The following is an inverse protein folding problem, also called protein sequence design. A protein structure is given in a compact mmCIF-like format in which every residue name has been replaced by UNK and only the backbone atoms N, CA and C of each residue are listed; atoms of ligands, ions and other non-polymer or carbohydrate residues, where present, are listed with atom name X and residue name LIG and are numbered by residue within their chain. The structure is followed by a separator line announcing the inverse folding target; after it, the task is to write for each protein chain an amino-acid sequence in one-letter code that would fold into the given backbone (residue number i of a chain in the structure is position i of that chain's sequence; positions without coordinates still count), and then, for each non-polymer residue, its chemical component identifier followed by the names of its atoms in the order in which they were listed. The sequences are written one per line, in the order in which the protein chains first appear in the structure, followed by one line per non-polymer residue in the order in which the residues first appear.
data_IF_793260524704
#
_entry.id   IF_793260524704
#
_cell.length_a   1.000
_cell.length_b   1.000
_cell.length_c   1.000
_cell.angle_alpha   90.00
_cell.angle_beta   90.00
_cell.angle_gamma   90.00
#
_symmetry.space_group_name_H-M   'P 1'
#
loop_
_entity.id
_entity.type
_entity.pdbx_description
1 polymer ?
#
# COMPACT_ATOMS: atom_id res chain seq x y z
N UNK A 1 1.93 -11.02 30.51
CA UNK A 1 1.68 -10.81 29.82
C UNK A 1 1.52 -9.32 29.29
N UNK A 2 0.83 -8.71 30.30
CA UNK A 2 0.58 -6.99 30.42
C UNK A 2 1.83 -6.59 29.92
N UNK A 3 2.81 -6.83 30.62
CA UNK A 3 4.47 -6.11 30.29
C UNK A 3 4.95 -6.37 29.01
N UNK A 4 4.86 -7.25 28.43
CA UNK A 4 5.30 -8.22 27.10
C UNK A 4 4.03 -6.97 25.87
N UNK A 5 3.40 -7.04 26.32
CA UNK A 5 2.01 -5.82 25.41
C UNK A 5 2.11 -4.53 25.67
N UNK A 6 3.01 -3.90 26.78
CA UNK A 6 3.53 -2.60 26.64
C UNK A 6 4.46 -2.38 25.86
N UNK A 7 5.88 -3.28 25.92
CA UNK A 7 7.00 -3.03 25.17
C UNK A 7 6.37 -3.32 23.48
N UNK A 8 5.74 -4.09 23.09
CA UNK A 8 5.24 -4.06 21.82
C UNK A 8 4.30 -3.21 21.50
N UNK A 9 3.30 -2.19 22.14
CA UNK A 9 2.64 -1.09 22.13
C UNK A 9 3.64 0.06 21.87
N UNK A 10 4.36 0.12 23.10
CA UNK A 10 5.52 1.37 22.80
C UNK A 10 6.40 1.07 21.63
N UNK A 11 7.04 -0.03 20.90
CA UNK A 11 7.18 -0.04 19.65
C UNK A 11 6.65 0.77 18.34
N UNK A 12 5.64 -0.38 18.34
CA UNK A 12 4.44 0.02 17.17
C UNK A 12 4.09 1.63 17.20
N UNK A 13 4.00 2.37 18.69
CA UNK A 13 3.87 3.65 18.81
C UNK A 13 4.96 4.23 18.41
N UNK A 14 5.90 3.75 18.24
CA UNK A 14 7.76 4.45 17.94
C UNK A 14 7.67 4.06 16.63
N UNK A 15 7.16 3.21 16.10
CA UNK A 15 7.84 2.69 14.33
C UNK A 15 6.71 3.62 14.01
N UNK A 16 5.08 3.84 14.35
CA UNK A 16 4.27 4.69 13.36
C UNK A 16 4.86 6.13 13.61
N UNK A 17 5.45 6.63 15.40
CA UNK A 17 5.59 7.80 15.24
C UNK A 17 7.20 8.69 14.65
N UNK A 18 7.72 7.51 14.21
CA UNK A 18 9.12 7.44 13.04
C UNK A 18 8.69 7.86 11.83
N UNK A 19 7.41 6.94 11.53
CA UNK A 19 6.79 7.44 10.20
C UNK A 19 6.54 8.35 9.67
N UNK A 20 5.43 9.18 10.93
CA UNK A 20 4.83 10.50 10.90
C UNK A 20 5.96 11.60 11.10
N UNK A 21 6.89 11.23 12.04
CA UNK A 21 7.92 12.13 12.16
C UNK A 21 8.89 12.35 11.02
N UNK A 22 9.02 11.42 10.62
CA UNK A 22 9.93 11.10 9.14
C UNK A 22 8.92 12.38 8.50
N UNK A 23 8.34 13.03 8.66
CA UNK A 23 7.24 13.71 7.39
C UNK A 23 7.65 13.38 6.09
N UNK A 24 7.45 12.91 5.10
CA UNK A 24 7.38 12.49 3.84
C UNK A 24 7.60 13.75 3.47
N UNK A 25 8.46 14.55 2.47
CA UNK A 25 9.15 15.43 2.28
C UNK A 25 8.07 16.87 2.77
N UNK A 26 8.81 17.95 2.72
CA UNK A 26 8.82 19.65 2.94
C UNK A 26 8.33 19.58 1.30
N UNK A 27 6.96 19.22 0.55
CA UNK A 27 6.93 19.31 -0.77
C UNK A 27 7.03 20.96 -1.63
N UNK A 28 7.05 21.35 -1.05
CA UNK A 28 6.61 22.77 -1.59
C UNK A 28 8.18 23.11 -2.54
N UNK A 29 9.31 22.78 -2.27
CA UNK A 29 10.68 23.03 -3.05
C UNK A 29 10.84 21.48 -4.29
N UNK A 30 10.21 20.26 -3.95
CA UNK A 30 10.18 19.47 -4.83
C UNK A 30 8.82 19.49 -5.77
N UNK A 31 7.93 19.62 -5.56
CA UNK A 31 7.08 20.25 -6.46
C UNK A 31 7.92 20.74 -8.39
N UNK A 32 8.71 21.82 -7.81
CA UNK A 32 8.74 22.28 -9.18
C UNK A 32 10.14 21.33 -10.00
N UNK A 33 10.27 19.94 -9.42
CA UNK A 33 11.05 18.99 -10.28
C UNK A 33 10.22 17.96 -10.87
N UNK A 34 9.10 17.55 -11.03
CA UNK A 34 8.18 16.76 -10.79
C UNK A 34 7.86 15.24 -10.47
N UNK A 35 9.97 15.59 -10.05
CA UNK A 35 10.21 13.75 -9.56
C UNK A 35 9.82 13.30 -8.49
N UNK A 36 8.87 14.14 -7.00
CA UNK A 36 7.83 13.91 -6.41
C UNK A 36 6.87 13.23 -7.12
N UNK A 37 6.17 13.41 -7.79
CA UNK A 37 4.94 12.97 -8.45
C UNK A 37 5.12 11.81 -9.03
N UNK A 38 6.16 11.95 -9.67
CA UNK A 38 6.73 10.39 -10.48
C UNK A 38 6.58 9.42 -9.40
N UNK A 39 7.67 9.58 -8.60
CA UNK A 39 7.44 8.80 -6.91
C UNK A 39 6.52 8.23 -6.77
N UNK A 40 5.56 9.37 -6.49
CA UNK A 40 4.16 9.26 -5.86
C UNK A 40 3.15 7.88 -6.93
N UNK A 41 2.83 8.24 -7.97
CA UNK A 41 2.26 7.94 -8.84
C UNK A 41 2.67 6.03 -9.07
N UNK A 42 4.50 6.06 -9.47
CA UNK A 42 4.32 4.96 -9.22
C UNK A 42 4.60 4.35 -7.86
N UNK A 43 4.40 4.71 -7.10
CA UNK A 43 4.79 3.48 -5.35
C UNK A 43 3.09 3.48 -5.45
N UNK A 44 2.09 4.32 -5.92
CA UNK A 44 0.71 4.15 -5.91
C UNK A 44 0.57 2.63 -7.06
N UNK A 45 1.26 2.50 -8.17
CA UNK A 45 1.00 1.41 -8.74
C UNK A 45 1.34 0.36 -8.16
N UNK A 46 2.74 0.59 -8.16
CA UNK A 46 3.17 -0.91 -7.54
C UNK A 46 2.53 -1.27 -6.03
N UNK A 47 2.17 -0.63 -5.21
CA UNK A 47 1.06 -1.46 -4.04
C UNK A 47 -0.17 -1.65 -4.68
N UNK A 48 -1.05 -1.40 -6.05
CA UNK A 48 -1.95 -2.32 -6.84
C UNK A 48 -1.29 -3.06 -7.14
N UNK A 49 -0.10 -3.23 -7.93
CA UNK A 49 -0.08 -4.37 -8.32
C UNK A 49 0.81 -5.44 -7.66
N UNK A 50 1.39 -5.44 -6.44
CA UNK A 50 1.68 -5.87 -5.52
C UNK A 50 0.56 -6.81 -4.70
N UNK A 51 -0.90 -6.35 -4.32
CA UNK A 51 -1.42 -6.45 -3.84
C UNK A 51 -2.48 -7.66 -4.71
N UNK A 52 -2.46 -7.44 -6.03
CA UNK A 52 -3.25 -8.12 -6.88
C UNK A 52 -2.26 -9.77 -6.85
N UNK A 53 -0.91 -9.44 -6.77
CA UNK A 53 -0.07 -10.31 -7.23
C UNK A 53 0.27 -11.64 -6.59
N UNK A 54 -0.28 -10.74 -5.08
CA UNK A 54 -0.06 -11.14 -4.09
C UNK A 54 -1.41 -12.00 -3.91
N UNK A 55 -2.54 -11.93 -3.23
CA UNK A 55 -3.63 -12.16 -3.53
C UNK A 55 -3.83 -13.78 -4.40
N UNK A 56 -3.10 -13.83 -6.00
CA UNK A 56 -3.11 -14.61 -6.60
C UNK A 56 -2.63 -15.48 -6.31
N UNK A 57 -1.64 -15.35 -5.56
CA UNK A 57 -0.59 -16.11 -5.07
C UNK A 57 -0.56 -17.27 -3.80
N UNK A 58 -1.51 -16.41 -2.95
CA UNK A 58 -2.64 -16.94 -1.93
C UNK A 58 -3.39 -17.61 -2.09
N UNK A 59 -4.44 -17.57 -3.20
CA UNK A 59 -5.12 -18.43 -3.62
C UNK A 59 -4.60 -19.51 -4.56
N UNK A 60 -3.21 -19.42 -5.30
CA UNK A 60 -3.01 -21.09 -5.77
C UNK A 60 -2.22 -21.73 -4.83
N UNK A 61 -1.72 -20.87 -4.00
CA UNK A 61 -1.11 -22.05 -2.65
C UNK A 61 -2.30 -22.46 -2.09
N UNK A 62 -3.30 -22.03 -1.64
CA UNK A 62 -4.63 -23.07 -1.08
C UNK A 62 -5.45 -23.50 -2.03
N UNK A 63 -5.37 -23.60 -3.17
CA UNK A 63 -5.88 -24.16 -4.06
C UNK A 63 -5.39 -25.50 -4.75
N UNK A 64 -4.05 -25.62 -3.81
CA UNK A 64 -3.19 -26.87 -4.29
C UNK A 64 -2.69 -27.16 -5.65
N UNK A 65 -2.96 -26.78 -6.48
CA UNK A 65 -2.76 -26.96 -7.97
C UNK A 65 -2.31 -25.20 -8.83
N UNK A 66 -0.98 -25.22 -9.14
CA UNK A 66 -0.45 -24.30 -10.41
C UNK A 66 -1.04 -24.51 -11.62
N UNK A 67 -2.32 -24.52 -12.35
CA UNK A 67 -2.81 -24.72 -13.09
C UNK A 67 -2.73 -23.61 -14.31
N UNK A 68 -2.21 -23.86 -15.40
CA UNK A 68 -1.95 -22.37 -16.39
C UNK A 68 -3.75 -21.52 -16.71
N UNK A 69 -4.43 -22.02 -16.05
CA UNK A 69 -5.66 -21.48 -16.15
C UNK A 69 -5.92 -19.89 -14.59
N UNK A 70 -5.26 -20.38 -13.49
CA UNK A 70 -4.71 -19.79 -12.56
C UNK A 70 -3.55 -18.63 -13.05
N UNK A 71 -2.47 -18.37 -14.09
CA UNK A 71 -2.22 -17.57 -14.56
C UNK A 71 -3.04 -16.51 -15.91
N UNK A 72 -4.35 -17.24 -16.31
CA UNK A 72 -5.08 -16.23 -17.25
C UNK A 72 -6.13 -15.43 -16.10
N UNK A 73 -6.30 -16.27 -15.03
CA UNK A 73 -6.69 -15.71 -13.55
C UNK A 73 -6.45 -14.15 -13.52
N UNK A 74 -5.31 -14.35 -13.69
CA UNK A 74 -4.57 -12.60 -13.30
C UNK A 74 -4.84 -11.45 -13.72
N UNK A 75 -4.45 -11.24 -15.18
CA UNK A 75 -5.01 -10.42 -16.06
C UNK A 75 -6.73 -10.26 -16.25
N UNK A 76 -7.66 -10.67 -15.97
CA UNK A 76 -8.79 -11.29 -16.02
C UNK A 76 -9.38 -10.66 -14.73
N UNK A 77 -8.70 -10.95 -13.20
CA UNK A 77 -8.71 -10.54 -11.96
C UNK A 77 -8.65 -8.87 -11.98
N UNK A 78 -7.67 -8.50 -12.63
CA UNK A 78 -6.99 -6.67 -12.87
C UNK A 78 -8.12 -6.16 -13.36
N UNK A 79 -8.75 -6.99 -14.74
CA UNK A 79 -9.34 -5.99 -15.93
C UNK A 79 -11.40 -6.18 -14.46
N UNK A 80 -11.39 -6.89 -14.42
CA UNK A 80 -12.49 -7.55 -13.59
C UNK A 80 -12.68 -6.41 -12.37
N UNK A 81 -11.73 -6.45 -11.57
CA UNK A 81 -11.88 -5.61 -10.23
C UNK A 81 -11.68 -4.24 -10.69
N UNK A 82 -10.99 -3.67 -11.91
CA UNK A 82 -11.47 -2.04 -12.21
C UNK A 82 -12.34 -1.65 -12.80
N UNK A 83 -13.01 -3.25 -13.57
CA UNK A 83 -14.82 -2.66 -14.27
C UNK A 83 -15.97 -2.54 -13.47
N UNK A 84 -15.62 -3.67 -11.95
CA UNK A 84 -16.41 -3.05 -10.60
C UNK A 84 -16.12 -1.76 -9.79
N UNK A 85 -14.86 -1.97 -9.81
CA UNK A 85 -14.72 -0.07 -8.80
C UNK A 85 -14.93 0.87 -9.75
N UNK A 86 -15.69 0.77 -11.44
CA UNK A 86 -15.59 2.08 -11.79
C UNK A 86 -17.34 1.82 -11.85
N UNK A 87 -17.97 0.82 -11.95
CA UNK A 87 -19.06 0.86 -11.89
C UNK A 87 -19.49 1.08 -10.56
N UNK A 88 -18.96 0.56 -9.79
CA UNK A 88 -19.29 1.06 -8.04
C UNK A 88 -19.31 2.52 -7.69
N UNK A 89 -18.03 3.14 -8.15
CA UNK A 89 -17.60 4.45 -8.31
C UNK A 89 -18.26 5.27 -8.94
N UNK A 90 -18.61 5.35 -10.01
CA UNK A 90 -19.85 5.85 -10.97
C UNK A 90 -21.31 6.21 -10.22
N UNK A 91 -21.98 5.07 -9.85
CA UNK A 91 -22.63 4.94 -8.64
C UNK A 91 -22.52 5.62 -7.50
N UNK A 92 -21.90 5.24 -7.01
CA UNK A 92 -21.70 6.35 -5.77
C UNK A 92 -20.97 8.07 -6.00
N UNK A 93 -20.67 8.50 -7.18
CA UNK A 93 -20.29 9.62 -7.23
C UNK A 93 -21.90 10.45 -8.17
N UNK A 94 -22.54 9.86 -8.58
CA UNK A 94 -23.74 10.12 -9.06
C UNK A 94 -24.75 9.93 -7.91
N UNK A 95 -24.38 9.12 -6.67
CA UNK A 95 -25.43 9.52 -5.66
C UNK A 95 -25.07 10.51 -4.61
N UNK A 96 -23.49 10.72 -4.71
CA UNK A 96 -23.37 12.28 -3.97
C UNK A 96 -23.39 13.95 -4.54
N UNK A 97 -23.41 13.66 -5.77
CA UNK A 97 -23.44 14.74 -6.89
C UNK A 97 -24.59 15.19 -6.95
N UNK A 98 -25.62 14.31 -7.32
CA UNK A 98 -27.37 13.94 -7.23
C UNK A 98 -28.10 14.80 -6.17
N UNK A 99 -27.33 14.01 -4.85
CA UNK A 99 -27.96 14.53 -3.83
C UNK A 99 -26.82 16.09 -3.26
N UNK A 100 -26.00 16.46 -3.57
CA UNK A 100 -25.59 17.84 -3.50
C UNK A 100 -26.61 18.95 -4.09
N UNK A 101 -26.89 18.27 -5.64
CA UNK A 101 -27.50 19.56 -6.65
C UNK A 101 -28.99 19.74 -6.00
N UNK A 102 -29.17 18.76 -5.35
CA UNK A 102 -30.60 18.65 -4.70
C UNK A 102 -30.91 19.65 -3.54
N UNK A 103 -29.66 19.95 -3.20
CA UNK A 103 -29.42 20.52 -1.67
C UNK A 103 -29.82 20.04 -0.33
N UNK A 104 -29.93 18.32 -0.75
CA UNK A 104 -30.53 17.76 0.92
C UNK A 104 -28.48 16.89 0.71
N UNK A 105 -28.04 18.10 1.65
CA UNK A 105 -26.34 17.86 1.90
C UNK A 105 -26.48 16.38 2.95
N UNK A 106 -25.83 15.53 2.60
CA UNK A 106 -25.41 14.20 3.09
C UNK A 106 -24.20 14.70 4.27
N UNK A 107 -24.23 14.36 5.74
CA UNK A 107 -23.19 14.64 6.41
C UNK A 107 -21.57 14.17 5.64
N UNK A 108 -20.49 14.68 5.84
CA UNK A 108 -19.51 13.96 5.68
C UNK A 108 -18.89 12.95 6.22
N UNK A 109 -19.51 13.14 7.57
CA UNK A 109 -19.36 11.41 7.87
C UNK A 109 -20.65 10.18 8.02
N UNK A 110 -21.11 10.32 7.10
CA UNK A 110 -22.49 9.49 6.38
C UNK A 110 -21.82 9.00 4.80
N UNK A 111 -21.15 10.17 4.21
CA UNK A 111 -20.19 9.49 3.22
C UNK A 111 -18.83 8.82 3.34
N UNK A 112 -18.34 8.92 4.67
CA UNK A 112 -17.14 7.81 4.85
C UNK A 112 -17.70 6.82 4.91
N UNK A 113 -19.01 6.57 5.99
CA UNK A 113 -19.49 5.19 6.05
C UNK A 113 -19.97 4.78 5.15
N UNK A 114 -20.60 5.37 4.07
CA UNK A 114 -21.21 4.79 2.81
C UNK A 114 -20.00 4.33 2.38
N UNK A 115 -18.92 5.28 1.84
CA UNK A 115 -18.13 4.36 1.22
C UNK A 115 -17.21 3.15 1.88
N UNK A 116 -17.11 2.99 3.01
CA UNK A 116 -16.28 2.23 4.03
C UNK A 116 -17.21 0.89 3.60
N UNK A 117 -18.45 0.68 3.83
CA UNK A 117 -19.44 -0.12 3.73
C UNK A 117 -19.53 -0.84 2.59
N UNK A 118 -19.36 0.29 1.25
CA UNK A 118 -19.73 -0.54 -0.67
C UNK A 118 -17.63 -0.70 -0.13
N UNK A 119 -16.70 -0.76 0.63
CA UNK A 119 -15.48 -1.10 0.12
C UNK A 119 -15.72 -2.77 0.72
N UNK A 120 -16.10 -2.56 1.89
CA UNK A 120 -16.36 -4.23 2.65
C UNK A 120 -17.35 -4.90 1.78
N UNK A 121 -18.08 -4.12 1.00
CA UNK A 121 -19.24 -5.01 -0.05
C UNK A 121 -18.37 -5.95 -0.84
N UNK A 122 -17.62 -4.68 -1.70
CA UNK A 122 -16.71 -4.99 -3.02
C UNK A 122 -15.65 -6.31 -2.36
N UNK A 123 -15.16 -6.15 -1.00
CA UNK A 123 -14.15 -7.49 -0.82
C UNK A 123 -14.91 -8.50 -0.32
N UNK A 124 -16.18 -8.45 0.05
CA UNK A 124 -17.03 -9.44 0.24
C UNK A 124 -17.48 -10.49 -1.23
N UNK A 125 -17.48 -9.56 -1.92
CA UNK A 125 -17.91 -10.31 -3.25
C UNK A 125 -16.65 -10.85 -3.82
N UNK A 126 -15.82 -10.44 -3.50
CA UNK A 126 -14.54 -11.15 -4.14
C UNK A 126 -14.22 -12.88 -3.07
N UNK A 127 -14.53 -12.73 -2.05
CA UNK A 127 -14.87 -14.02 -1.55
C UNK A 127 -15.82 -15.34 -2.01
N UNK A 128 -16.74 -14.34 -1.99
CA UNK A 128 -17.80 -14.75 -2.63
C UNK A 128 -17.63 -15.64 -4.10
N UNK A 129 -17.15 -14.70 -4.83
CA UNK A 129 -16.64 -14.74 -6.14
C UNK A 129 -16.02 -15.66 -6.60
N UNK A 130 -14.88 -16.24 -5.38
CA UNK A 130 -13.94 -16.85 -5.81
C UNK A 130 -13.98 -18.05 -6.12
N UNK A 131 -15.03 -18.83 -6.27
CA UNK A 131 -15.39 -20.22 -7.01
C UNK A 131 -15.39 -20.12 -8.57
N UNK A 132 -15.95 -18.92 -8.71
CA UNK A 132 -16.63 -18.35 -10.22
C UNK A 132 -15.74 -17.62 -10.92
N UNK A 133 -15.40 -16.47 -10.24
CA UNK A 133 -14.49 -15.83 -11.00
C UNK A 133 -13.51 -15.21 -9.86
N UNK A 134 -12.00 -15.16 -10.79
CA UNK A 134 -11.13 -14.20 -10.00
C UNK A 134 -11.54 -12.95 -10.25
N UNK A 135 -11.94 -12.26 -9.02
CA UNK A 135 -11.97 -10.21 -9.23
C UNK A 135 -11.14 -9.82 -7.86
N UNK A 136 -10.38 -9.00 -8.34
CA UNK A 136 -9.54 -8.31 -6.95
C UNK A 136 -10.78 -7.14 -6.62
N UNK A 137 -10.94 -7.23 -4.79
CA UNK A 137 -11.96 -6.55 -4.53
C UNK A 137 -11.07 -5.29 -3.96
N UNK A 138 -9.97 -5.45 -3.76
CA UNK A 138 -8.60 -4.38 -2.86
C UNK A 138 -8.84 -3.73 -4.10
N UNK A 139 -8.67 -3.74 -5.29
CA UNK A 139 -8.58 -3.43 -6.74
C UNK A 139 -9.89 -2.53 -7.18
N UNK A 140 -10.81 -2.80 -7.17
CA UNK A 140 -12.00 -2.55 -6.97
C UNK A 140 -12.38 -1.34 -6.63
N UNK A 141 -11.84 -1.45 -4.93
CA UNK A 141 -11.85 -0.12 -4.03
C UNK A 141 -10.95 0.90 -4.34
N UNK A 142 -10.00 0.75 -5.25
CA UNK A 142 -9.21 1.91 -5.12
C UNK A 142 -9.82 2.34 -6.46
N UNK A 143 -10.08 1.67 -7.30
CA UNK A 143 -10.48 2.37 -8.80
C UNK A 143 -11.97 3.18 -8.44
N UNK A 144 -13.17 2.28 -7.38
CA UNK A 144 -13.76 3.11 -7.00
C UNK A 144 -13.23 4.76 -6.31
N UNK A 145 -12.18 4.36 -5.92
CA UNK A 145 -11.92 6.01 -5.05
C UNK A 145 -10.93 6.72 -5.92
N UNK A 146 -10.27 5.93 -6.88
CA UNK A 146 -10.04 7.07 -8.09
C UNK A 146 -10.57 7.89 -9.20
N UNK A 147 -12.40 7.04 -9.24
CA UNK A 147 -13.34 7.37 -10.11
C UNK A 147 -14.20 8.85 -9.33
N UNK A 148 -14.41 8.12 -8.00
CA UNK A 148 -14.79 9.18 -6.92
C UNK A 148 -13.68 10.69 -6.75
N UNK A 149 -12.37 10.06 -7.11
CA UNK A 149 -11.35 11.83 -7.10
C UNK A 149 -11.72 12.44 -8.17
N UNK A 150 -12.16 11.72 -9.77
CA UNK A 150 -11.81 12.26 -10.75
C UNK A 150 -13.22 12.91 -11.17
N UNK A 151 -14.54 12.15 -10.69
CA UNK A 151 -15.72 12.82 -10.82
C UNK A 151 -16.53 13.80 -9.87
N UNK A 152 -16.54 13.14 -8.77
CA UNK A 152 -16.96 14.55 -7.60
C UNK A 152 -15.92 15.51 -8.03
N UNK A 153 -16.71 16.54 -7.14
CA UNK A 153 -16.61 18.16 -7.31
C UNK A 153 -15.01 18.23 -6.45
N UNK A 154 -14.67 19.30 -6.49
CA UNK A 154 -13.38 18.97 -5.53
C UNK A 154 -13.25 19.07 -4.28
N UNK A 155 -14.45 20.17 -4.18
CA UNK A 155 -14.83 20.16 -2.30
C UNK A 155 -15.29 18.94 -1.73
N UNK A 156 -16.00 18.29 -2.13
CA UNK A 156 -16.07 16.81 -1.62
C UNK A 156 -15.28 15.48 -1.80
N UNK A 157 -14.66 15.58 -2.50
CA UNK A 157 -13.19 14.63 -2.71
C UNK A 157 -12.14 15.22 -1.51
N UNK A 158 -12.26 16.62 -1.54
CA UNK A 158 -11.04 16.98 -0.74
C UNK A 158 -11.44 16.97 0.56
N UNK A 159 -12.86 17.55 1.16
CA UNK A 159 -13.50 16.59 2.05
C UNK A 159 -13.55 15.37 2.96
N UNK A 160 -13.43 14.62 2.56
CA UNK A 160 -13.10 13.28 2.08
C UNK A 160 -12.02 12.30 2.09
N UNK A 161 -11.17 13.18 1.30
CA UNK A 161 -9.58 12.86 2.02
C UNK A 161 -9.15 13.21 2.93
N UNK A 162 -9.74 14.30 2.84
CA UNK A 162 -9.27 15.08 5.23
C UNK A 162 -9.88 14.25 6.23
N UNK A 163 -11.02 13.43 5.95
CA UNK A 163 -11.52 12.25 7.00
C UNK A 163 -11.23 11.51 6.61
N UNK A 164 -10.40 10.72 5.58
CA UNK A 164 -9.84 9.34 5.25
C UNK A 164 -8.44 9.54 5.78
N UNK A 165 -7.46 10.62 5.79
CA UNK A 165 -6.82 10.73 6.52
C UNK A 165 -6.45 11.12 7.87
N UNK A 166 -7.49 11.42 8.64
CA UNK A 166 -7.74 11.23 10.11
C UNK A 166 -8.09 9.85 10.48
N UNK A 167 -8.50 9.66 10.09
CA UNK A 167 -9.09 7.95 10.01
C UNK A 167 -7.65 6.55 9.92
N UNK A 168 -6.67 7.36 8.73
CA UNK A 168 -5.43 6.65 9.03
C UNK A 168 -4.65 6.67 9.76
N UNK A 169 -4.56 8.07 10.43
CA UNK A 169 -3.55 8.13 11.62
C UNK A 169 -3.87 6.89 12.52
N UNK A 170 -5.23 6.43 13.32
CA UNK A 170 -5.85 5.66 14.09
C UNK A 170 -5.25 4.43 13.62
N UNK A 171 -5.86 3.55 12.38
CA UNK A 171 -5.67 2.72 11.32
C UNK A 171 -4.46 2.63 11.26
N UNK A 172 -3.22 3.46 11.23
CA UNK A 172 -2.05 3.20 11.14
C UNK A 172 -1.32 2.52 11.99
N UNK A 173 -1.85 3.18 13.64
CA UNK A 173 -1.27 2.72 15.04
C UNK A 173 -1.28 1.37 14.78
N UNK A 174 -2.68 1.26 14.89
CA UNK A 174 -3.37 -0.35 15.27
C UNK A 174 -2.43 -1.44 13.91
N UNK A 175 -2.61 -1.08 13.61
CA UNK A 175 -1.79 -1.95 12.00
C UNK A 175 -0.33 -2.21 12.66
N UNK A 176 0.58 -1.08 12.79
CA UNK A 176 1.88 -1.37 13.17
C UNK A 176 2.31 -2.12 15.01
N UNK A 177 1.17 -1.57 15.89
CA UNK A 177 1.13 -2.39 17.04
C UNK A 177 0.73 -4.00 16.26
N UNK A 178 -0.37 -4.00 15.47
CA UNK A 178 -0.59 -5.66 15.58
C UNK A 178 0.02 -6.55 15.09
N UNK A 179 0.72 -5.87 13.92
CA UNK A 179 1.87 -6.63 13.14
C UNK A 179 3.13 -6.28 13.66
N UNK A 180 3.51 -5.83 15.06
CA UNK A 180 4.65 -6.02 15.68
C UNK A 180 4.18 -7.30 16.85
N UNK A 181 3.02 -6.90 17.16
CA UNK A 181 2.35 -8.37 18.34
C UNK A 181 2.43 -9.59 17.60
N UNK A 182 2.45 -9.83 16.10
CA UNK A 182 1.89 -10.92 15.14
C UNK A 182 3.51 -11.19 15.12
N UNK A 183 4.75 -10.83 15.38
CA UNK A 183 6.04 -10.91 15.05
C UNK A 183 6.24 -12.14 16.09
N UNK A 184 6.57 -13.05 15.54
CA UNK A 184 7.52 -14.58 16.50
C UNK A 184 9.61 -14.06 16.58
N UNK A 185 9.97 -12.99 17.85
CA UNK A 185 11.09 -12.72 17.82
C UNK A 185 12.05 -14.27 17.65
N UNK A 186 11.66 -15.39 17.89
CA UNK A 186 12.36 -16.49 18.02
C UNK A 186 12.55 -16.83 16.19
N UNK A 187 11.73 -16.46 15.58
CA UNK A 187 11.55 -16.88 14.00
C UNK A 187 12.61 -15.89 13.49
N UNK A 188 12.04 -14.59 13.75
CA UNK A 188 12.98 -13.35 12.92
C UNK A 188 14.62 -13.52 13.47
N UNK A 189 14.62 -14.11 14.74
CA UNK A 189 16.34 -14.34 15.19
C UNK A 189 17.24 -15.54 13.93
N UNK A 190 16.49 -16.87 13.80
CA UNK A 190 16.29 -18.14 13.05
C UNK A 190 16.55 -17.49 11.52
N UNK A 191 15.49 -16.67 10.82
CA UNK A 191 15.43 -15.90 9.71
C UNK A 191 16.61 -15.21 9.29
N UNK A 192 17.17 -14.63 10.57
CA UNK A 192 17.92 -13.23 10.34
C UNK A 192 19.11 -13.07 9.04
N UNK A 193 20.25 -13.57 9.10
CA UNK A 193 21.11 -13.38 8.32
C UNK A 193 20.59 -13.75 6.90
N UNK A 194 20.05 -14.54 6.53
CA UNK A 194 19.37 -14.69 5.10
C UNK A 194 18.61 -14.05 4.88
N UNK A 195 17.74 -13.30 5.95
CA UNK A 195 16.49 -12.63 5.48
C UNK A 195 17.23 -11.47 5.01
N UNK A 196 18.19 -10.90 5.79
CA UNK A 196 19.09 -9.93 5.31
C UNK A 196 19.60 -9.71 4.43
N UNK A 197 20.36 -10.75 3.65
CA UNK A 197 20.91 -10.63 2.42
C UNK A 197 19.85 -10.74 1.18
N UNK A 198 18.45 -11.14 1.93
CA UNK A 198 17.42 -11.78 0.89
C UNK A 198 17.41 -10.34 0.52
N UNK A 199 16.88 -8.96 1.30
CA UNK A 199 16.31 -7.56 1.44
C UNK A 199 17.40 -6.88 0.72
N UNK A 200 18.88 -7.30 1.11
CA UNK A 200 19.64 -6.50 0.38
C UNK A 200 19.59 -6.77 -1.52
N UNK A 201 19.49 -8.34 -1.64
CA UNK A 201 19.63 -8.73 -3.40
C UNK A 201 18.01 -8.27 -3.65
N UNK A 202 16.76 -8.00 -2.77
CA UNK A 202 15.86 -7.46 -3.68
C UNK A 202 16.28 -6.45 -3.53
N UNK A 203 16.08 -5.07 -2.83
CA UNK A 203 16.83 -3.84 -3.24
C UNK A 203 17.87 -3.66 -4.59
N UNK A 204 19.09 -4.47 -4.56
CA UNK A 204 19.41 -4.33 -5.60
C UNK A 204 18.53 -4.74 -7.29
N UNK A 205 17.90 -5.69 -6.78
CA UNK A 205 16.96 -5.75 -8.38
C UNK A 205 16.11 -4.52 -8.46
N UNK A 206 15.39 -3.83 -7.50
CA UNK A 206 14.48 -2.97 -7.47
C UNK A 206 15.60 -1.57 -7.61
N UNK A 207 16.49 -1.53 -7.52
CA UNK A 207 17.38 -0.28 -7.51
C UNK A 207 17.60 -0.12 -9.31
N UNK A 208 17.95 -1.68 -9.95
CA UNK A 208 18.40 -1.64 -11.61
C UNK A 208 16.90 -1.23 -12.28
N UNK A 209 15.80 -2.32 -11.83
CA UNK A 209 14.48 -1.44 -12.39
C UNK A 209 14.24 -0.79 -12.35
N UNK A 210 14.49 0.39 -11.07
CA UNK A 210 13.96 2.12 -11.17
C UNK A 210 15.27 2.52 -12.36
N UNK A 211 16.50 2.43 -12.36
CA UNK A 211 17.12 2.89 -13.54
C UNK A 211 16.85 2.50 -14.75
N UNK A 212 16.32 1.22 -15.23
CA UNK A 212 16.19 0.71 -16.73
C UNK A 212 14.58 2.04 -16.88
N UNK A 213 13.53 1.54 -15.88
CA UNK A 213 12.58 2.45 -16.33
C UNK A 213 12.51 4.06 -16.32
N UNK A 214 14.24 4.23 -15.94
CA UNK A 214 14.19 6.08 -15.89
C UNK A 214 15.34 6.28 -17.14
N UNK A 215 15.93 5.17 -17.92
CA UNK A 215 17.05 5.29 -18.69
C UNK A 215 16.85 6.23 -19.92
N UNK A 216 15.33 6.26 -20.56
CA UNK A 216 15.11 7.02 -21.24
C UNK A 216 14.38 8.41 -21.09
N UNK A 217 14.55 9.14 -19.71
CA UNK A 217 14.05 10.33 -19.04
C UNK A 217 14.66 11.20 -19.50
N UNK A 218 13.92 12.48 -19.31
CA UNK A 218 15.17 13.27 -18.88
C UNK A 218 15.96 13.77 -17.85
N UNK A 219 16.08 13.04 -16.92
CA UNK A 219 16.50 13.58 -15.78
C UNK A 219 17.82 12.83 -15.76
N UNK A 220 18.89 13.78 -14.90
CA UNK A 220 20.04 13.73 -14.73
C UNK A 220 20.93 12.38 -14.14
N UNK A 221 21.71 11.94 -13.86
CA UNK A 221 22.14 11.01 -13.46
C UNK A 221 22.02 10.81 -11.48
N UNK A 222 22.42 12.15 -11.22
CA UNK A 222 21.89 12.80 -9.67
C UNK A 222 20.33 12.29 -9.54
N UNK A 223 19.36 12.87 -10.68
CA UNK A 223 18.01 12.40 -10.23
C UNK A 223 17.51 11.07 -10.19
N UNK A 224 18.33 10.34 -11.59
CA UNK A 224 18.19 9.00 -11.10
C UNK A 224 18.53 8.54 -9.74
N UNK A 225 19.62 8.46 -9.18
CA UNK A 225 20.02 8.06 -7.92
C UNK A 225 19.50 8.81 -6.73
N UNK A 226 18.89 9.80 -6.91
CA UNK A 226 17.83 10.22 -5.78
C UNK A 226 16.56 9.51 -5.92
N UNK A 227 15.90 9.29 -7.12
CA UNK A 227 14.12 8.55 -7.62
C UNK A 227 15.14 7.09 -6.81
N UNK A 228 15.88 6.04 -7.48
CA UNK A 228 16.36 4.96 -6.67
C UNK A 228 16.53 4.94 -5.07
N UNK A 229 16.56 6.16 -4.38
CA UNK A 229 16.73 6.00 -3.02
C UNK A 229 15.39 6.32 -2.55
N UNK A 230 14.76 7.24 -2.87
CA UNK A 230 13.24 7.69 -2.64
C UNK A 230 12.50 7.10 -3.50
N UNK A 231 12.78 5.55 -3.99
CA UNK A 231 11.82 4.65 -4.13
C UNK A 231 12.13 3.61 -3.53
N UNK A 232 12.37 3.48 -2.51
CA UNK A 232 12.98 2.21 -1.39
C UNK A 232 11.84 1.93 -0.81
N UNK A 233 11.61 0.72 -0.52
CA UNK A 233 10.41 -0.24 0.08
C UNK A 233 9.73 0.57 1.14
N UNK A 234 8.31 1.23 1.28
CA UNK A 234 7.91 1.66 2.30
C UNK A 234 6.74 0.33 3.14
N UNK A 235 7.22 0.72 4.48
CA UNK A 235 6.19 -0.19 5.29
C UNK A 235 4.88 -0.88 5.35
N UNK A 236 4.16 -0.15 4.65
CA UNK A 236 2.42 0.36 4.92
C UNK A 236 1.98 -1.11 4.38
N UNK A 237 2.37 -1.61 2.95
CA UNK A 237 1.62 -2.60 2.59
C UNK A 237 2.31 -4.06 3.06
N UNK A 238 3.62 -3.92 3.08
CA UNK A 238 4.28 -5.18 3.79
C UNK A 238 3.59 -5.65 4.90
N UNK A 239 3.43 -4.37 5.87
CA UNK A 239 3.08 -4.67 7.02
C UNK A 239 1.30 -5.28 6.66
N UNK A 240 0.73 -4.83 5.83
CA UNK A 240 -0.96 -5.08 6.01
C UNK A 240 -1.31 -6.27 5.34
N UNK A 241 0.15 -6.90 4.35
CA UNK A 241 -0.22 -8.26 3.99
C UNK A 241 0.64 -9.13 4.55
N UNK A 242 1.78 -9.22 4.89
CA UNK A 242 3.03 -9.95 5.42
C UNK A 242 2.13 -11.10 6.64
N UNK A 243 1.14 -10.36 7.20
CA UNK A 243 0.48 -11.30 8.44
C UNK A 243 -0.71 -12.46 7.77
N UNK A 244 -1.26 -12.21 6.40
CA UNK A 244 -2.28 -12.61 5.60
C UNK A 244 -2.06 -14.36 5.71
N UNK A 245 -0.80 -14.72 5.49
CA UNK A 245 -0.44 -16.21 5.15
C UNK A 245 0.03 -17.10 6.30
N UNK A 246 -0.16 -15.86 7.42
CA UNK A 246 -0.15 -16.38 8.55
C UNK A 246 -1.25 -16.58 9.62
N UNK A 247 -2.16 -15.82 9.44
CA UNK A 247 -3.68 -16.28 9.80
C UNK A 247 -4.18 -17.12 8.32
N UNK A 248 -3.79 -16.96 7.29
CA UNK A 248 -4.03 -18.41 6.71
C UNK A 248 -4.37 -19.34 6.90
N UNK A 249 -2.94 -19.40 8.07
CA UNK A 249 -2.32 -21.17 8.09
C UNK A 249 -1.46 -21.69 7.92
N UNK A 250 -1.08 -20.24 6.49
CA UNK A 250 0.24 -21.26 6.04
C UNK A 250 1.66 -21.27 6.40
N UNK A 251 2.59 -22.69 6.09
CA UNK A 251 3.49 -22.82 6.71
C UNK A 251 4.37 -22.00 6.69
N UNK A 252 4.60 -21.20 5.59
CA UNK A 252 5.29 -20.33 5.05
C UNK A 252 5.41 -18.98 6.26
N UNK A 253 3.97 -18.91 6.76
CA UNK A 253 3.56 -17.35 7.02
C UNK A 253 4.03 -16.70 8.15
N UNK A 254 4.41 -17.97 9.17
CA UNK A 254 5.84 -16.99 10.39
C UNK A 254 7.27 -16.27 9.40
N UNK A 255 7.67 -17.30 8.64
CA UNK A 255 8.72 -16.40 7.94
C UNK A 255 8.58 -15.21 7.00
N UNK A 256 7.88 -15.35 6.55
CA UNK A 256 7.32 -14.36 5.50
C UNK A 256 6.71 -13.33 6.26
N UNK A 257 6.49 -13.08 7.69
CA UNK A 257 5.76 -12.20 8.67
C UNK A 257 7.08 -11.54 8.87
N UNK A 258 8.01 -12.37 9.63
CA UNK A 258 9.06 -12.61 10.30
C UNK A 258 10.07 -11.56 8.84
N UNK A 259 10.45 -11.79 7.55
CA UNK A 259 10.99 -11.08 6.82
C UNK A 259 10.32 -9.75 6.44
N UNK A 260 8.87 -9.92 6.40
CA UNK A 260 8.73 -8.60 6.10
C UNK A 260 8.70 -7.40 7.10
N UNK A 261 8.66 -7.77 8.23
CA UNK A 261 9.13 -7.03 9.31
C UNK A 261 10.45 -6.58 9.24
N UNK A 262 11.41 -7.02 9.67
CA UNK A 262 12.82 -7.20 9.09
C UNK A 262 12.84 -6.06 7.84
N UNK A 263 12.19 -6.34 7.25
CA UNK A 263 12.07 -5.68 5.98
C UNK A 263 12.11 -4.01 6.27
N UNK A 264 10.60 -3.77 6.84
CA UNK A 264 10.77 -3.08 7.23
C UNK A 264 11.71 -1.73 8.31
N UNK A 265 11.89 -2.40 9.48
CA UNK A 265 13.00 -2.09 10.32
C UNK A 265 14.31 -1.38 9.40
N UNK A 266 14.65 -2.41 8.23
CA UNK A 266 16.13 -1.84 7.71
C UNK A 266 15.88 -1.09 6.63
N UNK A 267 14.47 -1.01 5.43
CA UNK A 267 13.95 -0.28 4.52
C UNK A 267 13.63 1.66 4.85
N UNK A 268 12.61 1.10 5.90
CA UNK A 268 11.92 2.77 6.28
C UNK A 268 13.18 4.05 6.89
N UNK A 269 13.82 3.70 7.59
CA UNK A 269 15.22 4.23 8.34
C UNK A 269 15.80 4.59 7.27
N UNK A 270 16.45 3.78 6.56
CA UNK A 270 17.28 3.84 5.43
C UNK A 270 16.97 4.84 4.16
N UNK A 271 15.17 4.44 3.87
CA UNK A 271 15.02 5.53 2.78
C UNK A 271 14.98 6.72 3.23
N UNK A 272 14.00 6.96 5.01
CA UNK A 272 14.24 8.40 5.20
C UNK A 272 14.94 9.34 5.01
N UNK A 273 16.39 8.39 5.84
CA UNK A 273 17.71 9.08 5.84
C UNK A 273 18.41 9.39 4.54
N UNK A 274 18.11 8.58 3.59
CA UNK A 274 18.55 8.55 2.06
C UNK A 274 17.62 9.97 1.74
N UNK A 275 16.57 9.87 1.50
CA UNK A 275 15.87 11.09 1.08
C UNK A 275 16.50 12.50 2.03
N UNK A 276 16.28 12.38 3.47
CA UNK A 276 16.71 13.90 4.16
C UNK A 276 18.21 14.29 3.67
N UNK A 277 19.40 13.32 3.25
CA UNK A 277 20.62 14.05 3.45
C UNK A 277 20.80 14.09 1.68
N UNK A 278 19.97 13.54 0.65
CA UNK A 278 20.34 13.52 -0.44
C UNK A 278 19.43 14.86 -1.63
N UNK A 279 18.54 14.74 -1.05
CA UNK A 279 17.33 15.93 -1.42
C UNK A 279 18.09 17.29 -1.78
N UNK A 280 18.86 17.65 -0.94
CA UNK A 280 19.81 19.26 -1.14
C UNK A 280 20.73 18.94 -2.66
N UNK A 281 20.94 17.63 -2.55
CA UNK A 281 22.51 17.41 -3.00
C UNK A 281 22.48 17.17 -4.29
N UNK A 282 20.84 15.68 -4.32
CA UNK A 282 21.20 15.53 -5.38
C UNK A 282 19.64 16.06 -6.90
N UNK A 283 18.75 17.14 -6.04
CA UNK A 283 17.54 17.83 -7.13
C UNK A 283 17.61 19.38 -6.88
N UNK A 284 19.23 19.69 -6.53
CA UNK A 284 19.80 20.85 -6.69
C UNK A 284 20.50 20.66 -8.08
N UNK A 285 19.96 21.95 -9.36
CA UNK A 285 20.83 22.74 -10.32
C UNK A 285 22.12 22.74 -9.73
#
# INVERSE_FOLDING_TARGET
MLTSLAYIFLLGLFFATLCQKLKLPRIIGMIATGIPQLIMAGASCDDVFVIVLFSTFVTMVQGGHASLSDFIGIPVSIVLGILLGIVSGFFLASLFETTYHRRHHIRNSTKVIILLSVSFLLLELETRSAPIVSMSGLLAVISMAVLLKTKCIDKVSKRLSEKFGKLWIVAELILFVLVGAAVDIRYTLRAGIPAIILIFIALFFRALGVLLCLLKTPLTLKERLFCVIAYMPKATVQAAIGSVPLSLGLPCGPIILSVAVLGIIITAPLGALGIDTTYKKLLKE
#
